data_IF_107260868307
#
_entry.id   IF_107260868307
#
_cell.length_a   1.000
_cell.length_b   1.000
_cell.length_c   1.000
_cell.angle_alpha   90.00
_cell.angle_beta   90.00
_cell.angle_gamma   90.00
#
_symmetry.space_group_name_H-M   'P 1'
#
loop_
_entity.id
_entity.type
_entity.pdbx_description
1 polymer ?
#
# COMPACT_ATOMS: atom_id res chain seq x y z
N UNK A 1 33.33 18.64 -31.20
CA UNK A 1 32.39 18.09 -31.43
C UNK A 1 32.56 16.70 -30.77
N UNK A 2 33.54 15.69 -31.56
CA UNK A 2 33.55 14.36 -30.59
C UNK A 2 33.81 14.15 -29.11
N UNK A 3 34.11 15.59 -28.41
CA UNK A 3 34.45 16.02 -27.16
C UNK A 3 32.96 16.12 -26.55
N UNK A 4 32.40 17.48 -27.44
CA UNK A 4 30.99 17.41 -26.93
C UNK A 4 29.60 16.06 -26.97
N UNK A 5 29.80 15.04 -28.03
CA UNK A 5 29.45 13.79 -27.59
C UNK A 5 29.50 12.79 -26.66
N UNK A 6 31.04 13.05 -26.31
CA UNK A 6 31.89 12.35 -25.32
C UNK A 6 30.98 12.76 -24.02
N UNK A 7 31.04 14.15 -23.50
CA UNK A 7 30.46 14.88 -23.31
C UNK A 7 29.08 14.81 -22.35
N UNK A 8 28.16 14.90 -24.05
CA UNK A 8 26.76 14.70 -23.50
C UNK A 8 26.31 12.92 -23.36
N UNK A 9 27.06 12.14 -24.09
CA UNK A 9 26.86 10.64 -23.59
C UNK A 9 27.24 10.14 -22.30
N UNK A 10 28.34 11.00 -21.46
CA UNK A 10 28.71 11.02 -20.26
C UNK A 10 27.57 11.32 -18.91
N UNK A 11 26.88 12.43 -19.44
CA UNK A 11 25.97 13.08 -18.91
C UNK A 11 24.34 12.73 -18.92
N UNK A 12 23.89 12.25 -20.47
CA UNK A 12 22.94 11.14 -20.69
C UNK A 12 22.76 10.30 -19.90
N UNK A 13 23.86 8.99 -19.31
CA UNK A 13 23.95 8.02 -18.98
C UNK A 13 24.38 8.42 -17.53
N UNK A 14 24.75 9.35 -16.99
CA UNK A 14 24.28 10.19 -15.72
C UNK A 14 22.76 10.16 -15.11
N UNK A 15 22.14 10.88 -16.32
CA UNK A 15 20.81 11.14 -16.13
C UNK A 15 20.16 10.00 -16.52
N UNK A 16 20.30 9.20 -16.75
CA UNK A 16 19.71 7.53 -17.45
C UNK A 16 20.14 6.79 -16.57
N UNK A 17 21.29 6.13 -15.88
CA UNK A 17 21.48 5.50 -14.28
C UNK A 17 20.70 6.51 -13.44
N UNK A 18 20.75 7.44 -13.37
CA UNK A 18 19.93 8.31 -12.32
C UNK A 18 18.35 7.93 -12.77
N UNK A 19 17.94 8.08 -14.03
CA UNK A 19 16.14 8.06 -13.86
C UNK A 19 15.92 6.11 -13.89
N UNK A 20 17.04 5.22 -14.16
CA UNK A 20 17.21 3.59 -13.92
C UNK A 20 17.53 3.50 -13.01
N UNK A 21 18.10 4.21 -11.73
CA UNK A 21 18.20 4.05 -10.49
C UNK A 21 17.08 4.00 -10.07
N UNK A 22 16.58 4.51 -10.32
CA UNK A 22 14.61 4.56 -9.85
C UNK A 22 13.60 3.74 -10.10
N UNK A 23 14.35 2.55 -10.82
CA UNK A 23 14.12 1.02 -9.67
C UNK A 23 13.93 1.20 -8.47
N UNK A 24 13.13 2.16 -7.56
CA UNK A 24 12.85 3.45 -6.55
C UNK A 24 13.50 2.69 -5.35
N UNK A 25 14.10 3.14 -4.30
CA UNK A 25 14.42 2.35 -3.23
C UNK A 25 12.88 1.39 -2.76
N UNK A 26 11.84 1.91 -2.90
CA UNK A 26 10.66 1.92 -2.67
C UNK A 26 10.34 0.65 -3.73
N UNK A 27 10.43 0.08 -4.68
CA UNK A 27 10.48 -1.33 -5.69
C UNK A 27 11.78 -2.21 -5.00
N UNK A 28 12.59 -1.76 -5.08
CA UNK A 28 13.85 -3.04 -3.82
C UNK A 28 13.74 -3.07 -2.79
N UNK A 29 12.87 -2.45 -2.30
CA UNK A 29 12.42 -2.91 -0.71
C UNK A 29 11.28 -3.42 -0.59
N UNK A 30 10.78 -3.44 -1.96
CA UNK A 30 9.03 -4.72 -1.58
C UNK A 30 9.86 -5.92 -2.33
N UNK A 31 11.01 -5.91 -3.26
CA UNK A 31 11.36 -6.85 -4.08
C UNK A 31 12.22 -7.80 -2.68
N UNK A 32 13.34 -7.39 -2.27
CA UNK A 32 13.80 -7.92 -1.20
C UNK A 32 12.59 -8.35 -0.31
N UNK A 33 11.64 -7.64 0.36
CA UNK A 33 10.25 -7.90 1.25
C UNK A 33 9.81 -9.48 0.57
N UNK A 34 9.13 -9.30 -0.90
CA UNK A 34 8.88 -10.48 -1.27
C UNK A 34 9.65 -11.62 -1.68
N UNK A 35 11.11 -11.53 -1.79
CA UNK A 35 11.42 -13.05 -1.58
C UNK A 35 12.00 -13.21 -0.61
N UNK A 36 12.19 -12.69 0.76
CA UNK A 36 11.96 -12.62 2.40
C UNK A 36 10.82 -13.55 2.70
N UNK A 37 10.21 -12.99 2.62
CA UNK A 37 8.11 -13.43 3.39
C UNK A 37 8.43 -14.99 3.40
N UNK A 38 8.24 -15.87 2.09
CA UNK A 38 7.63 -16.74 1.85
C UNK A 38 8.21 -17.77 2.96
N UNK A 39 10.17 -17.16 3.27
CA UNK A 39 10.72 -18.07 4.17
C UNK A 39 10.25 -18.04 5.59
N UNK A 40 9.41 -17.22 6.09
CA UNK A 40 9.10 -16.85 7.22
C UNK A 40 7.76 -17.52 6.90
N UNK A 41 7.03 -17.45 6.00
CA UNK A 41 5.73 -18.22 6.20
C UNK A 41 6.13 -19.26 6.32
N UNK A 42 6.58 -20.25 5.12
CA UNK A 42 6.70 -21.64 5.74
C UNK A 42 7.38 -22.18 6.30
N UNK A 43 8.26 -21.56 7.03
CA UNK A 43 8.72 -22.01 8.45
C UNK A 43 7.96 -21.76 9.74
N UNK A 44 6.64 -21.22 9.91
CA UNK A 44 5.85 -21.17 10.74
C UNK A 44 4.82 -21.81 10.54
N UNK A 45 4.21 -22.43 11.48
CA UNK A 45 2.83 -23.42 11.53
C UNK A 45 1.63 -22.78 12.32
N UNK A 46 2.16 -22.00 12.98
CA UNK A 46 0.99 -21.05 13.78
C UNK A 46 1.37 -19.50 13.74
N UNK A 47 0.75 -18.84 13.35
CA UNK A 47 0.52 -17.06 12.27
C UNK A 47 -0.86 -16.49 13.16
N UNK A 48 -0.12 -15.76 14.28
CA UNK A 48 -1.05 -14.34 14.94
C UNK A 48 -0.88 -13.25 14.17
N UNK A 49 -2.12 -12.77 13.62
CA UNK A 49 -2.49 -11.67 13.04
C UNK A 49 -2.88 -10.10 13.72
N UNK A 50 -1.98 -9.18 13.94
CA UNK A 50 -2.26 -8.17 14.77
C UNK A 50 -3.06 -6.41 14.42
N UNK A 51 -4.50 -6.70 14.38
CA UNK A 51 -4.72 -5.25 13.76
C UNK A 51 -4.50 -3.91 14.89
N UNK A 52 -4.85 -2.84 14.82
CA UNK A 52 -4.44 -1.79 15.22
C UNK A 52 -5.84 -1.16 16.59
N UNK A 53 -5.29 -0.35 17.34
CA UNK A 53 -6.42 -0.34 18.99
C UNK A 53 -7.63 0.61 18.01
N UNK A 54 -7.20 1.25 17.08
CA UNK A 54 -8.62 2.27 16.83
C UNK A 54 -9.16 1.31 15.74
N UNK A 55 -9.64 0.26 15.18
CA UNK A 55 -9.01 -0.66 13.87
C UNK A 55 -10.16 0.12 12.70
N UNK A 56 -9.39 0.48 11.71
CA UNK A 56 -10.81 1.11 10.58
C UNK A 56 -10.60 -0.58 9.23
N UNK A 57 -11.50 0.30 8.03
CA UNK A 57 -11.29 -0.69 7.18
C UNK A 57 -10.09 -1.49 6.59
N UNK A 58 -9.43 -0.74 6.47
CA UNK A 58 -7.87 -1.08 5.85
C UNK A 58 -7.00 -2.05 6.64
N UNK A 59 -6.94 -1.64 8.23
CA UNK A 59 -6.60 -2.87 9.36
C UNK A 59 -7.45 -4.29 9.22
N UNK A 60 -8.67 -3.88 9.50
CA UNK A 60 -9.59 -5.11 9.41
C UNK A 60 -9.40 -6.26 8.38
N UNK A 61 -9.52 -5.39 7.12
CA UNK A 61 -9.41 -5.53 5.59
C UNK A 61 -8.31 -6.59 5.58
N UNK A 62 -7.24 -5.74 6.16
CA UNK A 62 -5.85 -6.84 6.15
C UNK A 62 -5.62 -7.63 6.44
N UNK A 63 -5.80 -7.50 7.97
CA UNK A 63 -5.94 -8.68 9.02
C UNK A 63 -6.76 -10.21 8.34
N UNK A 64 -8.11 -9.96 8.58
CA UNK A 64 -9.22 -10.70 8.02
C UNK A 64 -8.48 -11.58 6.68
N UNK A 65 -8.13 -10.28 5.57
CA UNK A 65 -7.71 -11.06 4.11
C UNK A 65 -6.67 -12.09 4.36
N UNK A 66 -5.77 -11.38 4.80
CA UNK A 66 -4.28 -12.17 5.14
C UNK A 66 -4.91 -13.86 5.65
N UNK A 67 -5.90 -13.57 7.04
CA UNK A 67 -6.28 -15.18 7.57
C UNK A 67 -6.96 -16.00 6.47
N UNK A 68 -7.71 -15.10 5.90
CA UNK A 68 -8.61 -15.99 5.24
C UNK A 68 -7.31 -16.39 3.30
N UNK A 69 -6.72 -16.01 3.34
CA UNK A 69 -5.76 -16.63 2.31
C UNK A 69 -4.81 -17.17 3.09
N UNK A 70 -4.04 -17.03 3.76
CA UNK A 70 -3.44 -18.09 4.59
C UNK A 70 -4.43 -19.37 4.54
N UNK A 71 -4.97 -19.25 5.15
CA UNK A 71 -6.33 -20.63 5.53
C UNK A 71 -6.34 -21.15 4.23
N UNK A 72 -6.55 -20.42 3.49
CA UNK A 72 -6.81 -21.33 1.65
C UNK A 72 -5.90 -21.77 0.94
N UNK A 73 -4.62 -20.91 1.41
CA UNK A 73 -3.03 -21.69 0.99
C UNK A 73 -2.36 -22.64 1.68
N UNK A 74 -2.36 -22.14 2.94
CA UNK A 74 -1.91 -23.69 4.10
C UNK A 74 -2.32 -24.33 4.97
N UNK A 75 -3.38 -25.17 4.53
CA UNK A 75 -3.91 -26.23 4.88
C UNK A 75 -3.96 -26.47 6.53
N UNK A 76 -2.28 -26.58 6.84
CA UNK A 76 -1.80 -27.49 7.80
C UNK A 76 -1.51 -26.59 8.95
N UNK A 77 -1.33 -24.82 8.33
CA UNK A 77 -1.27 -23.53 9.59
C UNK A 77 -2.36 -23.43 10.33
N UNK A 78 -2.50 -22.96 11.44
CA UNK A 78 -3.00 -22.47 12.09
C UNK A 78 -2.92 -20.53 12.06
N UNK A 79 -4.32 -20.10 11.61
CA UNK A 79 -3.75 -18.58 11.80
C UNK A 79 -4.71 -18.06 12.30
N UNK A 80 -4.50 -16.91 13.21
CA UNK A 80 -5.43 -16.24 14.33
C UNK A 80 -5.05 -14.64 13.95
N UNK A 81 -6.08 -14.40 14.05
CA UNK A 81 -6.38 -12.87 14.58
C UNK A 81 -6.61 -12.59 15.77
N UNK A 82 -6.29 -11.59 16.22
CA UNK A 82 -6.24 -11.16 17.85
C UNK A 82 -6.92 -9.94 17.58
N UNK A 83 -7.98 -9.66 18.85
CA UNK A 83 -8.26 -8.28 19.38
C UNK A 83 -9.98 -8.13 19.39
N UNK A 84 -10.08 -6.94 19.29
CA UNK A 84 -11.60 -6.57 18.65
C UNK A 84 -11.58 -5.86 16.96
N UNK A 85 -12.88 -5.71 16.71
CA UNK A 85 -13.00 -4.34 15.61
C UNK A 85 -13.89 -3.40 16.51
N UNK A 86 -14.07 -3.75 17.86
CA UNK A 86 -15.36 -2.46 18.16
C UNK A 86 -16.35 -2.01 17.81
N UNK A 87 -16.77 -3.04 17.38
CA UNK A 87 -18.58 -2.89 16.53
C UNK A 87 -18.27 -2.36 15.18
N UNK A 88 -17.08 -2.00 14.67
CA UNK A 88 -16.79 -1.99 13.29
C UNK A 88 -17.60 -2.65 12.54
N UNK A 89 -18.27 -2.49 11.52
CA UNK A 89 -18.68 -3.43 10.10
C UNK A 89 -19.33 -4.40 10.34
N UNK A 90 -20.18 -4.32 11.55
CA UNK A 90 -21.12 -5.92 12.37
C UNK A 90 -21.51 -7.30 11.12
N UNK A 91 -21.85 -6.81 10.00
CA UNK A 91 -21.85 -7.02 8.77
C UNK A 91 -21.33 -8.19 7.77
N UNK A 92 -19.30 -7.86 8.19
CA UNK A 92 -18.90 -8.88 8.27
C UNK A 92 -18.46 -9.73 8.99
N UNK A 93 -19.29 -10.02 10.23
CA UNK A 93 -19.50 -11.33 11.17
C UNK A 93 -17.88 -11.44 11.16
N UNK A 94 -17.24 -11.00 12.03
CA UNK A 94 -15.55 -10.80 12.13
C UNK A 94 -15.59 -11.41 13.33
N UNK A 95 -14.50 -13.03 13.44
CA UNK A 95 -14.54 -13.69 14.49
C UNK A 95 -12.92 -13.38 14.85
N UNK A 96 -12.68 -12.80 16.11
CA UNK A 96 -11.35 -12.81 16.53
C UNK A 96 -11.09 -14.15 17.12
N UNK A 97 -9.66 -14.48 17.42
CA UNK A 97 -9.33 -15.55 17.79
C UNK A 97 -8.97 -15.44 19.16
N UNK A 98 -9.14 -16.77 20.24
CA UNK A 98 -8.17 -16.59 21.63
C UNK A 98 -7.19 -17.50 21.05
N UNK A 99 -5.75 -16.93 21.79
CA UNK A 99 -4.93 -18.22 21.39
C UNK A 99 -4.44 -18.94 22.46
N UNK A 100 -4.48 -20.26 21.94
CA UNK A 100 -4.72 -21.46 23.09
C UNK A 100 -3.27 -20.93 24.44
N UNK A 101 -3.49 -21.54 25.53
CA UNK A 101 -2.71 -21.47 26.60
C UNK A 101 -1.25 -22.28 26.57
N UNK A 102 -0.99 -23.17 25.49
CA UNK A 102 0.28 -23.90 25.73
C UNK A 102 0.71 -23.35 24.26
N UNK A 103 0.57 -21.96 23.92
CA UNK A 103 0.77 -21.66 22.30
C UNK A 103 2.60 -21.31 22.83
N UNK A 104 2.83 -21.64 21.64
CA UNK A 104 4.54 -21.88 21.47
C UNK A 104 5.14 -20.73 20.64
N UNK A 105 5.16 -19.54 21.46
CA UNK A 105 6.00 -18.20 20.31
C UNK A 105 6.94 -18.31 19.88
N UNK A 106 7.93 -19.23 20.29
CA UNK A 106 8.94 -19.30 19.76
C UNK A 106 9.31 -20.08 18.48
N UNK A 107 7.96 -20.66 17.99
CA UNK A 107 7.98 -21.57 16.56
C UNK A 107 7.08 -20.17 15.84
N UNK A 108 6.07 -19.81 16.25
CA UNK A 108 5.25 -18.86 15.91
C UNK A 108 5.80 -17.27 15.08
N UNK A 109 4.69 -17.04 14.12
CA UNK A 109 5.00 -16.00 13.12
C UNK A 109 4.07 -15.09 13.67
N UNK A 110 4.49 -13.94 14.31
CA UNK A 110 3.43 -12.54 14.41
C UNK A 110 3.43 -11.66 13.09
N UNK A 111 2.08 -11.35 12.68
CA UNK A 111 1.80 -10.01 11.72
C UNK A 111 1.32 -9.21 12.16
N UNK A 112 2.02 -7.94 12.04
CA UNK A 112 1.55 -6.37 12.47
C UNK A 112 1.19 -6.25 11.48
N UNK A 113 0.01 -5.81 11.01
CA UNK A 113 -0.56 -5.20 9.67
C UNK A 113 -1.23 -4.10 9.88
N UNK A 114 -0.82 -2.62 9.04
CA UNK A 114 -0.98 -1.53 9.50
C UNK A 114 -0.82 -0.94 10.59
N UNK A 115 0.26 -0.86 11.46
CA UNK A 115 0.29 -0.55 12.78
C UNK A 115 2.07 -0.28 12.38
N UNK A 116 2.29 1.27 13.03
CA UNK A 116 3.71 1.40 12.77
C UNK A 116 4.61 1.41 14.37
N UNK A 117 3.82 1.50 15.13
CA UNK A 117 4.02 1.95 16.80
C UNK A 117 3.64 0.73 17.53
N UNK A 118 3.97 -0.14 18.94
CA UNK A 118 3.38 -0.79 20.04
C UNK A 118 2.47 -0.54 20.92
N UNK A 119 2.25 1.17 20.24
CA UNK A 119 1.03 1.35 21.50
C UNK A 119 -0.06 1.16 20.10
N UNK A 120 -0.03 1.17 18.86
CA UNK A 120 -1.44 1.61 18.19
C UNK A 120 -1.37 -0.13 18.08
N UNK A 121 -0.68 -1.21 17.87
CA UNK A 121 -1.07 -2.46 17.66
C UNK A 121 -1.77 -3.32 19.24
N UNK A 122 -2.85 -3.67 18.80
CA UNK A 122 -3.95 -4.54 19.76
C UNK A 122 -2.91 -5.41 20.19
N UNK A 123 -3.25 -5.51 21.56
CA UNK A 123 -2.68 -6.18 22.71
C UNK A 123 -1.64 -6.80 22.50
N UNK A 124 -0.67 -5.31 22.25
CA UNK A 124 0.73 -5.68 22.03
C UNK A 124 1.56 -5.96 23.11
N UNK A 125 1.06 -5.30 24.01
CA UNK A 125 1.76 -5.71 25.35
C UNK A 125 1.54 -7.01 26.46
N UNK A 126 0.13 -7.19 26.06
CA UNK A 126 -0.08 -9.00 26.38
C UNK A 126 0.58 -9.97 25.59
N UNK A 127 1.33 -9.21 24.29
CA UNK A 127 1.79 -10.77 23.23
C UNK A 127 3.65 -10.28 23.10
N UNK A 128 4.14 -9.40 23.72
CA UNK A 128 5.33 -8.49 23.44
C UNK A 128 5.86 -7.95 24.81
N UNK A 129 5.03 -8.09 25.76
CA UNK A 129 5.52 -7.15 27.18
C UNK A 129 5.85 -8.47 28.22
N UNK A 130 6.04 -9.63 28.48
CA UNK A 130 5.80 -10.74 29.39
C UNK A 130 7.25 -11.40 28.13
N UNK A 131 7.85 -11.82 29.84
CA UNK A 131 9.22 -12.75 29.53
C UNK A 131 8.76 -13.99 28.93
N UNK A 132 7.50 -14.83 29.42
CA UNK A 132 6.95 -15.72 28.75
C UNK A 132 6.53 -15.82 26.89
N UNK A 133 6.24 -14.14 26.43
CA UNK A 133 5.86 -14.18 25.13
C UNK A 133 7.12 -12.78 24.09
N UNK A 134 7.72 -12.76 24.98
CA UNK A 134 8.88 -12.00 24.56
C UNK A 134 9.80 -12.22 23.44
N UNK A 135 9.32 -13.81 22.95
CA UNK A 135 10.43 -14.46 22.15
C UNK A 135 9.78 -14.84 20.54
N UNK A 136 8.70 -14.11 19.91
CA UNK A 136 8.40 -14.88 18.81
C UNK A 136 9.57 -15.35 17.95
N UNK A 137 8.92 -16.58 16.57
CA UNK A 137 10.52 -16.92 16.36
C UNK A 137 10.31 -15.66 14.88
N UNK A 138 9.54 -15.13 14.43
CA UNK A 138 9.66 -14.07 13.49
C UNK A 138 8.49 -12.97 13.98
N UNK A 139 8.78 -11.81 13.86
CA UNK A 139 7.60 -10.61 13.91
C UNK A 139 8.04 -10.18 12.24
N UNK A 140 6.76 -9.95 11.74
CA UNK A 140 6.89 -9.19 9.93
C UNK A 140 5.81 -7.85 10.46
N UNK A 141 6.40 -6.94 9.99
CA UNK A 141 4.92 -5.92 9.88
C UNK A 141 5.17 -5.06 8.33
N UNK A 142 3.66 -4.84 7.81
CA UNK A 142 3.66 -4.39 6.93
C UNK A 142 2.39 -3.44 6.80
N UNK A 143 2.72 -2.26 5.98
CA UNK A 143 2.14 -0.64 6.54
C UNK A 143 2.68 0.20 5.71
N UNK A 144 1.46 1.21 5.48
CA UNK A 144 1.63 2.26 4.28
C UNK A 144 2.18 3.42 5.26
N UNK A 145 1.97 3.52 6.82
CA UNK A 145 2.33 4.82 7.46
C UNK A 145 3.85 4.96 7.56
N UNK A 146 4.29 6.29 6.62
CA UNK A 146 5.35 6.35 7.36
C UNK A 146 5.90 6.82 8.89
N UNK A 147 6.11 6.08 9.63
CA UNK A 147 6.31 6.66 11.02
C UNK A 147 7.31 5.54 11.73
N UNK A 148 8.35 6.09 12.58
CA UNK A 148 9.30 5.36 12.96
C UNK A 148 8.87 4.63 13.89
N UNK A 149 9.46 3.47 13.96
CA UNK A 149 8.77 1.99 15.09
C UNK A 149 9.47 2.47 16.19
N UNK A 150 9.28 1.68 17.15
CA UNK A 150 9.39 1.55 17.90
C UNK A 150 9.70 -0.13 19.17
N UNK A 151 9.33 -0.95 18.43
CA UNK A 151 9.71 -2.60 18.36
C UNK A 151 10.23 -3.02 17.42
N UNK A 152 10.95 -3.80 17.44
CA UNK A 152 11.54 -5.20 16.69
C UNK A 152 10.65 -5.69 15.73
N UNK A 153 11.45 -5.97 14.22
CA UNK A 153 11.01 -7.06 13.05
C UNK A 153 12.08 -7.61 12.62
N UNK A 154 11.65 -8.82 12.52
CA UNK A 154 12.41 -9.56 11.41
C UNK A 154 12.44 -8.82 10.05
N UNK A 155 11.31 -9.01 9.37
CA UNK A 155 11.09 -8.50 8.28
C UNK A 155 9.74 -7.07 8.20
N UNK A 156 10.52 -5.74 7.12
CA UNK A 156 9.04 -5.11 7.61
C UNK A 156 9.17 -4.38 6.03
N UNK A 157 8.09 -3.93 5.54
CA UNK A 157 7.55 -3.42 4.15
C UNK A 157 6.72 -2.15 4.36
N UNK A 158 7.23 -1.23 4.32
CA UNK A 158 6.28 0.30 4.95
C UNK A 158 6.93 1.31 3.30
N UNK A 159 5.69 1.03 2.81
CA UNK A 159 5.94 2.19 1.60
C UNK A 159 4.66 3.13 1.53
N UNK A 160 4.96 4.44 2.11
CA UNK A 160 3.72 5.49 1.81
C UNK A 160 3.06 6.11 0.59
N UNK A 161 3.27 5.02 -0.75
CA UNK A 161 3.16 5.64 -1.70
C UNK A 161 1.42 4.43 -2.28
N UNK A 162 1.87 3.55 -1.04
CA UNK A 162 0.15 2.66 -1.23
C UNK A 162 -0.61 3.85 -0.58
N UNK A 163 -1.80 3.79 -1.18
CA UNK A 163 -3.66 4.30 -0.97
C UNK A 163 -3.81 3.32 0.40
N UNK A 164 -3.41 2.23 0.80
CA UNK A 164 -4.10 1.14 1.50
C UNK A 164 -2.93 -0.09 2.25
N UNK A 165 -2.92 -0.04 3.23
CA UNK A 165 -2.26 -1.53 3.67
C UNK A 165 -2.41 -3.15 2.72
N UNK A 166 -3.95 -2.91 2.62
CA UNK A 166 -4.57 -3.95 1.55
C UNK A 166 -4.18 -3.97 0.20
N UNK A 167 -3.34 -2.60 0.03
CA UNK A 167 -2.81 -2.63 -1.40
C UNK A 167 -1.98 -3.00 -1.41
N UNK A 168 -0.84 -3.36 -0.38
CA UNK A 168 0.58 -4.41 -0.38
C UNK A 168 0.08 -5.69 0.05
N UNK A 169 -0.87 -5.67 0.50
CA UNK A 169 -1.19 -6.97 0.76
C UNK A 169 -2.00 -8.19 -0.53
N UNK A 170 -3.02 -7.49 -0.99
CA UNK A 170 -3.40 -8.16 -2.31
C UNK A 170 -2.11 -8.43 -3.88
N UNK A 171 -1.35 -6.98 -3.48
CA UNK A 171 0.18 -7.45 -4.37
C UNK A 171 1.09 -9.16 -3.82
N UNK A 172 1.11 -9.40 -2.77
CA UNK A 172 1.43 -10.32 -2.13
C UNK A 172 0.73 -11.54 -2.61
N UNK A 173 -0.43 -11.65 -2.56
CA UNK A 173 -1.24 -12.95 -3.18
C UNK A 173 -1.11 -12.83 -4.60
N UNK A 174 -1.21 -11.51 -5.03
CA UNK A 174 -0.33 -11.79 -6.92
C UNK A 174 0.66 -12.03 -6.98
N UNK A 175 1.77 -11.45 -6.85
CA UNK A 175 3.19 -12.22 -6.76
C UNK A 175 3.22 -13.48 -6.59
N UNK A 176 3.24 -13.87 -5.68
CA UNK A 176 3.32 -15.40 -5.17
C UNK A 176 1.74 -16.36 -6.26
N UNK A 177 1.07 -15.62 -6.37
CA UNK A 177 0.26 -16.27 -7.27
C UNK A 177 -1.27 -17.33 -6.04
N UNK A 178 -0.84 -16.74 -5.31
CA UNK A 178 -1.72 -17.35 -3.75
C UNK A 178 -3.42 -17.43 -4.14
N UNK A 179 -4.17 -18.29 -3.87
CA UNK A 179 -5.66 -18.19 -3.89
C UNK A 179 -5.81 -17.46 -2.92
N UNK A 180 -6.49 -16.25 -3.46
CA UNK A 180 -7.76 -15.11 -3.37
C UNK A 180 -9.19 -15.58 -2.98
N UNK A 181 -9.99 -16.28 -1.86
CA UNK A 181 -11.13 -16.62 -1.55
C UNK A 181 -12.35 -15.44 -1.44
N UNK A 182 -13.04 -15.48 -2.48
CA UNK A 182 -14.07 -14.51 -2.23
C UNK A 182 -14.09 -13.49 -0.92
N UNK A 183 -14.31 -14.51 0.19
CA UNK A 183 -14.25 -13.75 1.20
C UNK A 183 -12.92 -12.84 1.67
N UNK A 184 -11.53 -13.14 1.78
CA UNK A 184 -10.45 -13.08 1.65
C UNK A 184 -10.42 -11.50 0.42
N UNK A 185 -11.11 -11.56 -0.39
CA UNK A 185 -10.88 -10.48 -1.61
C UNK A 185 -12.01 -9.64 -0.97
N UNK A 186 -13.06 -9.76 -0.67
CA UNK A 186 -14.04 -8.96 -0.10
C UNK A 186 -13.23 -8.39 0.65
N UNK A 187 -12.72 -8.60 2.00
CA UNK A 187 -11.96 -7.61 3.02
C UNK A 187 -10.84 -6.92 2.37
N UNK A 188 -10.00 -7.51 1.53
CA UNK A 188 -8.80 -6.53 1.06
C UNK A 188 -9.65 -5.36 0.06
N UNK A 189 -10.77 -5.30 -0.51
CA UNK A 189 -11.21 -4.90 -0.96
C UNK A 189 -11.93 -3.92 0.16
N UNK A 190 -12.40 -4.01 0.98
CA UNK A 190 -12.92 -3.15 2.54
C UNK A 190 -11.65 -2.53 2.52
N UNK A 191 -10.26 -2.77 2.95
CA UNK A 191 -9.66 -1.62 3.08
C UNK A 191 -9.26 -0.78 2.13
N UNK A 192 -9.45 -1.23 0.81
CA UNK A 192 -9.60 -0.82 -0.29
C UNK A 192 -9.70 0.61 -0.66
N UNK A 193 -11.30 0.41 -0.55
CA UNK A 193 -11.78 1.46 -0.79
C UNK A 193 -12.01 2.27 0.54
N UNK A 194 -12.11 1.73 2.07
CA UNK A 194 -12.13 3.09 2.74
C UNK A 194 -10.69 4.20 3.27
N UNK A 195 -9.81 3.29 2.86
CA UNK A 195 -8.50 4.23 3.14
C UNK A 195 -7.95 5.40 1.89
N UNK A 196 -8.34 4.65 0.70
CA UNK A 196 -8.65 5.19 -0.45
C UNK A 196 -9.67 7.03 -0.42
N UNK A 197 -10.18 6.35 0.25
CA UNK A 197 -11.96 7.12 0.52
C UNK A 197 -12.55 6.97 -0.68
N UNK A 198 -12.90 6.05 -0.66
CA UNK A 198 -13.56 5.39 -2.31
C UNK A 198 -12.93 5.84 -3.31
N UNK A 199 -11.62 5.69 -3.31
CA UNK A 199 -10.79 5.88 -4.65
C UNK A 199 -10.88 7.50 -5.18
N UNK A 200 -11.03 8.18 -3.82
CA UNK A 200 -11.42 9.79 -3.92
C UNK A 200 -10.00 10.90 -3.61
N UNK A 201 -9.04 9.65 -2.84
CA UNK A 201 -8.21 10.33 -2.14
C UNK A 201 -6.73 10.59 -3.05
N UNK A 202 -5.96 11.69 -2.65
CA UNK A 202 -4.74 12.09 -3.61
C UNK A 202 -3.72 10.65 -3.65
N UNK A 203 -3.56 10.08 -2.92
CA UNK A 203 -2.62 8.46 -3.12
C UNK A 203 -3.00 7.40 -4.06
N UNK A 204 -4.22 7.91 -4.38
CA UNK A 204 -4.90 6.76 -5.43
C UNK A 204 -4.00 6.78 -6.99
N UNK A 205 -3.43 5.92 -7.08
CA UNK A 205 -2.67 6.22 -8.16
C UNK A 205 -2.81 4.71 -9.29
N UNK A 206 -2.79 4.38 -10.34
CA UNK A 206 -3.34 3.52 -11.36
C UNK A 206 -2.75 2.03 -10.67
N UNK A 207 -2.07 2.18 -9.60
CA UNK A 207 -1.32 1.22 -9.31
C UNK A 207 -2.52 0.65 -8.01
N UNK A 208 -3.14 1.50 -7.57
CA UNK A 208 -3.91 1.46 -6.81
C UNK A 208 -5.41 0.22 -7.44
N UNK A 209 -5.79 1.51 -8.15
CA UNK A 209 -6.89 0.53 -9.33
C UNK A 209 -6.74 -0.78 -9.97
N UNK A 210 -5.60 -0.40 -10.44
CA UNK A 210 -5.00 -2.07 -10.87
C UNK A 210 -5.28 -3.22 -9.95
N UNK A 211 -4.98 -3.22 -8.98
CA UNK A 211 -4.31 -4.07 -7.78
C UNK A 211 -6.23 -4.00 -7.06
N UNK A 212 -6.89 -2.80 -7.13
CA UNK A 212 -8.36 -3.43 -6.97
C UNK A 212 -9.14 -4.19 -7.32
N UNK A 213 -9.07 -3.94 -8.78
CA UNK A 213 -9.36 -4.72 -10.00
C UNK A 213 -8.91 -6.54 -9.96
N UNK A 214 -7.71 -6.67 -9.52
CA UNK A 214 -7.56 -7.93 -8.96
C UNK A 214 -8.40 -8.61 -7.47
N UNK A 215 -8.16 -7.77 -6.66
CA UNK A 215 -9.13 -8.30 -5.82
C UNK A 215 -10.47 -8.37 -6.25
N UNK A 216 -11.38 -7.58 -7.39
CA UNK A 216 -12.69 -8.06 -8.18
C UNK A 216 -12.57 -8.91 -8.47
N UNK A 217 -11.48 -9.50 -9.32
CA UNK A 217 -11.32 -10.32 -9.91
C UNK A 217 -11.37 -12.13 -9.56
N UNK A 218 -10.87 -11.73 -8.52
CA UNK A 218 -10.85 -12.74 -7.57
C UNK A 218 -12.48 -12.81 -6.01
N UNK A 219 -13.59 -12.21 -6.88
CA UNK A 219 -14.70 -12.35 -6.35
C UNK A 219 -15.34 -11.08 -5.37
N UNK A 220 -14.44 -10.01 -4.94
CA UNK A 220 -15.22 -9.28 -3.85
C UNK A 220 -16.23 -9.08 -3.89
N UNK A 221 -16.90 -8.90 -2.99
CA UNK A 221 -18.24 -8.65 -2.85
C UNK A 221 -18.37 -6.90 -2.97
N UNK A 222 -18.03 -6.23 -3.91
CA UNK A 222 -18.24 -5.12 -4.40
C UNK A 222 -19.55 -4.16 -3.93
N UNK A 223 -20.68 -4.86 -4.62
CA UNK A 223 -22.03 -4.78 -4.02
C UNK A 223 -22.45 -4.30 -2.29
N UNK A 224 -21.97 -5.66 -2.01
CA UNK A 224 -22.28 -5.74 -0.32
C UNK A 224 -21.45 -4.76 0.29
N UNK A 225 -20.68 -4.23 0.01
CA UNK A 225 -18.73 -3.77 0.72
C UNK A 225 -20.02 -2.28 0.51
N UNK A 226 -20.21 -1.52 -1.24
CA UNK A 226 -20.76 -0.45 -1.12
C UNK A 226 -22.14 0.13 -0.30
N UNK A 227 -22.80 -0.88 -0.35
CA UNK A 227 -24.71 -0.82 0.10
C UNK A 227 -24.17 -0.75 2.26
N UNK A 228 -23.05 -1.61 2.34
CA UNK A 228 -23.20 -1.42 3.87
C UNK A 228 -22.11 -0.28 4.18
N UNK A 229 -21.25 -0.13 3.17
CA UNK A 229 -20.36 1.49 3.78
C UNK A 229 -20.98 2.58 3.66
N UNK A 230 -22.08 3.26 2.85
CA UNK A 230 -23.12 3.82 2.27
C UNK A 230 -24.41 4.09 3.55
N UNK A 231 -24.45 2.93 4.08
CA UNK A 231 -25.59 3.11 5.31
C UNK A 231 -25.63 4.26 6.23
N UNK A 232 -26.72 5.05 6.14
CA UNK A 232 -26.22 6.30 7.28
C UNK A 232 -27.66 6.02 7.96
N UNK A 233 -27.63 6.26 9.11
CA UNK A 233 -29.03 6.86 9.56
C UNK A 233 -30.00 7.58 9.60
N UNK A 234 -31.19 7.10 9.59
CA UNK A 234 -32.58 8.54 9.12
C UNK A 234 -31.97 10.00 10.24
N UNK A 235 -31.88 9.60 11.39
CA UNK A 235 -31.93 11.00 12.26
C UNK A 235 -30.29 11.40 11.87
N UNK A 236 -28.86 11.10 11.81
CA UNK A 236 -27.97 11.62 11.28
C UNK A 236 -27.65 12.30 9.81
N UNK A 237 -29.01 11.83 9.06
CA UNK A 237 -29.42 12.42 7.33
C UNK A 237 -30.17 13.32 7.33
N UNK A 238 -31.02 13.48 8.78
CA UNK A 238 -32.08 14.85 9.53
C UNK A 238 -30.74 15.78 9.76
N UNK A 239 -30.23 15.40 11.18
CA UNK A 239 -29.09 16.37 11.58
C UNK A 239 -28.20 17.06 10.66
N UNK A 240 -27.55 16.14 9.52
CA UNK A 240 -26.80 17.19 8.28
C UNK A 240 -27.67 17.58 7.33
N UNK A 241 -29.05 17.50 7.11
CA UNK A 241 -29.67 18.42 6.46
C UNK A 241 -30.74 19.42 7.44
N UNK A 242 -30.80 19.46 8.48
CA UNK A 242 -30.61 20.65 9.45
C UNK A 242 -29.54 21.98 9.57
N UNK A 243 -28.20 21.08 9.96
CA UNK A 243 -27.13 21.68 9.68
C UNK A 243 -27.00 22.74 8.21
N UNK A 244 -27.33 21.71 7.11
CA UNK A 244 -27.17 22.50 5.67
C UNK A 244 -28.67 23.50 5.98
N UNK A 245 -29.13 23.27 6.60
CA UNK A 245 -30.76 23.99 6.40
C UNK A 245 -30.19 25.71 7.04
N UNK A 246 -29.73 25.88 8.17
CA UNK A 246 -29.59 26.52 9.09
C UNK A 246 -27.91 27.36 9.17
N UNK A 247 -26.72 26.55 8.15
CA UNK A 247 -25.38 27.04 8.37
C UNK A 247 -25.81 29.18 7.66
N UNK A 248 -24.54 29.80 8.56
CA UNK A 248 -24.14 31.05 8.22
C UNK A 248 -22.90 31.44 7.61
N UNK A 249 -23.29 31.70 6.65
CA UNK A 249 -22.31 31.87 5.53
C UNK A 249 -21.78 33.57 4.97
N UNK A 250 -20.94 33.87 5.16
CA UNK A 250 -20.15 34.70 5.01
C UNK A 250 -18.89 35.24 4.98
N UNK A 251 -18.87 35.82 3.01
CA UNK A 251 -17.72 35.71 2.40
C UNK A 251 -17.65 33.96 2.13
N UNK A 252 -16.39 33.62 2.20
CA UNK A 252 -15.85 32.01 1.84
C UNK A 252 -15.41 31.29 3.00
N UNK A 253 -16.70 31.57 4.22
CA UNK A 253 -16.35 31.02 5.28
C UNK A 253 -17.94 30.72 5.74
N UNK A 254 -18.05 29.38 6.01
CA UNK A 254 -19.30 28.73 6.43
C UNK A 254 -19.00 28.21 7.91
N UNK A 255 -20.26 28.31 8.74
CA UNK A 255 -20.27 28.11 10.29
C UNK A 255 -21.62 27.35 10.68
N UNK A 256 -21.86 26.69 11.58
CA UNK A 256 -22.81 26.50 12.27
C UNK A 256 -22.56 26.13 13.79
N UNK A 257 -23.45 26.70 14.66
CA UNK A 257 -23.30 26.38 15.84
C UNK A 257 -24.54 25.59 16.97
N UNK A 258 -24.51 24.24 16.92
CA UNK A 258 -25.12 23.29 17.38
C UNK A 258 -25.67 23.34 19.16
N UNK A 259 -26.41 24.18 18.98
CA UNK A 259 -26.41 24.45 21.13
C UNK A 259 -27.28 23.15 21.19
N UNK A 260 -27.63 23.31 22.54
CA UNK A 260 -27.78 22.28 23.55
C UNK A 260 -28.97 21.61 23.11
N UNK A 261 -30.51 22.14 22.36
CA UNK A 261 -31.68 21.74 21.94
C UNK A 261 -31.41 20.94 21.00
N UNK A 262 -30.57 21.68 19.91
CA UNK A 262 -30.41 20.90 18.46
C UNK A 262 -29.48 19.47 19.25
N UNK A 263 -28.36 19.73 19.88
CA UNK A 263 -27.65 18.39 19.90
C UNK A 263 -28.40 17.29 20.53
N UNK A 264 -29.42 17.18 21.52
CA UNK A 264 -30.13 16.23 22.43
C UNK A 264 -31.32 16.26 21.52
N UNK A 265 -31.79 17.16 20.23
CA UNK A 265 -32.62 16.23 19.51
C UNK A 265 -31.84 15.57 18.99
N UNK A 266 -30.87 15.20 18.27
CA UNK A 266 -29.80 14.87 17.31
C UNK A 266 -28.62 13.80 17.73
N UNK A 267 -29.18 13.27 18.88
CA UNK A 267 -27.98 12.39 19.96
C UNK A 267 -28.42 11.05 19.32
N UNK A 268 -27.22 10.55 18.71
CA UNK A 268 -25.96 10.54 19.79
C UNK A 268 -25.68 11.30 18.41
N UNK A 269 -25.54 10.90 17.44
CA UNK A 269 -25.00 11.76 16.23
C UNK A 269 -24.71 13.19 15.98
N UNK A 270 -24.91 14.16 17.05
CA UNK A 270 -24.86 15.00 16.92
C UNK A 270 -23.26 15.18 17.94
N UNK A 271 -23.35 14.46 18.47
CA UNK A 271 -21.61 14.02 19.51
C UNK A 271 -20.55 13.55 18.86
N UNK A 272 -20.91 13.31 17.53
CA UNK A 272 -19.93 12.26 16.67
C UNK A 272 -18.87 13.63 16.36
N UNK A 273 -17.76 13.36 16.28
CA UNK A 273 -16.59 14.03 15.64
C UNK A 273 -16.43 14.48 14.20
N UNK A 274 -17.39 13.99 13.49
CA UNK A 274 -17.07 13.68 11.86
C UNK A 274 -18.34 14.56 10.94
N UNK A 275 -19.19 15.56 11.75
CA UNK A 275 -20.46 16.34 11.31
C UNK A 275 -19.90 17.48 10.73
N UNK A 276 -18.63 18.11 10.92
CA UNK A 276 -17.91 18.97 10.55
C UNK A 276 -17.39 19.05 8.93
N UNK A 277 -17.62 17.71 8.73
CA UNK A 277 -17.58 17.24 6.98
C UNK A 277 -18.77 17.92 6.42
N UNK A 278 -20.10 17.40 7.28
CA UNK A 278 -21.24 18.44 6.38
C UNK A 278 -21.48 19.67 5.79
N UNK A 279 -20.43 20.72 5.98
CA UNK A 279 -20.40 21.55 5.37
C UNK A 279 -18.54 21.85 4.84
N UNK A 280 -18.13 20.42 4.15
CA UNK A 280 -16.90 20.58 3.19
C UNK A 280 -17.22 20.91 2.00
N UNK A 281 -18.60 20.68 1.59
CA UNK A 281 -18.83 20.54 -0.26
C UNK A 281 -19.89 21.97 -0.46
N UNK A 282 -19.49 23.25 0.17
CA UNK A 282 -20.16 24.40 -0.38
C UNK A 282 -19.29 24.76 -1.16
N UNK A 283 -19.84 25.22 -2.01
CA UNK A 283 -19.00 25.69 -3.04
C UNK A 283 -18.71 26.82 -2.89
N UNK A 284 -17.35 27.96 -3.60
CA UNK A 284 -16.79 29.02 -3.15
C UNK A 284 -16.24 29.12 -1.19
N UNK A 285 -16.07 27.96 -0.65
CA UNK A 285 -15.59 27.91 0.50
C UNK A 285 -14.29 27.56 0.83
N UNK A 286 -13.33 28.30 1.88
CA UNK A 286 -12.09 28.05 2.18
C UNK A 286 -11.78 27.32 3.39
N UNK A 287 -13.08 28.15 4.15
CA UNK A 287 -12.98 27.75 5.75
C UNK A 287 -13.88 26.88 6.13
N UNK A 288 -14.43 26.12 6.99
CA UNK A 288 -15.54 26.01 7.84
C UNK A 288 -15.58 25.53 9.40
N UNK A 289 -16.55 25.89 10.08
CA UNK A 289 -16.52 25.53 11.46
C UNK A 289 -17.64 24.93 11.71
N UNK A 290 -17.64 24.03 12.64
CA UNK A 290 -18.78 23.70 13.23
C UNK A 290 -18.70 23.36 14.59
N UNK A 291 -19.78 24.09 15.43
CA UNK A 291 -19.38 24.26 17.11
C UNK A 291 -20.46 23.53 17.45
N UNK A 292 -20.29 22.46 18.38
CA UNK A 292 -21.42 21.37 19.06
C UNK A 292 -20.98 22.09 20.65
N UNK A 293 -22.04 22.18 21.51
CA UNK A 293 -22.18 22.41 22.94
C UNK A 293 -22.61 21.05 23.07
N UNK A 294 -21.77 20.09 23.77
CA UNK A 294 -21.64 19.00 24.44
C UNK A 294 -22.08 19.22 26.01
N UNK A 295 -22.04 20.21 26.68
CA UNK A 295 -22.78 19.99 27.92
C UNK A 295 -22.28 21.68 28.24
N UNK A 296 -23.43 22.44 29.18
CA UNK A 296 -23.03 23.54 29.71
C UNK A 296 -21.65 24.30 30.08
N UNK A 297 -21.54 24.80 29.50
CA UNK A 297 -19.61 25.42 29.20
C UNK A 297 -19.18 24.66 28.54
N UNK A 298 -18.95 23.91 28.24
CA UNK A 298 -17.87 23.31 26.88
C UNK A 298 -18.60 22.82 25.81
N UNK A 299 -18.06 23.60 24.71
CA UNK A 299 -18.63 23.62 23.44
C UNK A 299 -17.11 23.21 22.66
N UNK A 300 -17.13 21.93 21.86
CA UNK A 300 -16.30 21.57 20.74
C UNK A 300 -16.46 22.46 19.92
N UNK A 301 -15.15 22.79 19.40
CA UNK A 301 -15.23 23.84 17.71
C UNK A 301 -14.38 22.85 16.99
N UNK A 302 -14.49 22.34 15.29
CA UNK A 302 -14.33 21.93 15.04
C UNK A 302 -13.46 22.36 13.51
N UNK A 303 -12.14 22.71 13.14
CA UNK A 303 -11.99 23.71 11.77
C UNK A 303 -11.76 22.70 10.98
N UNK A 304 -12.22 23.11 9.51
CA UNK A 304 -11.53 22.50 8.52
C UNK A 304 -11.12 23.70 7.55
N UNK A 305 -10.32 23.30 6.80
CA UNK A 305 -10.01 24.68 5.45
C UNK A 305 -9.47 23.94 4.24
N UNK A 306 -9.03 24.40 3.36
CA UNK A 306 -8.64 24.36 2.15
C UNK A 306 -7.24 24.85 2.21
N UNK A 307 -6.16 24.15 0.74
CA UNK A 307 -4.91 24.44 0.45
C UNK A 307 -4.24 24.83 1.77
N UNK A 308 -3.43 26.39 2.01
CA UNK A 308 -2.41 26.73 2.70
C UNK A 308 -3.34 27.45 4.03
N UNK A 309 -4.33 27.62 4.18
CA UNK A 309 -5.30 28.63 5.16
C UNK A 309 -4.62 27.36 6.68
N UNK A 310 -4.33 27.96 7.10
CA UNK A 310 -3.79 27.26 8.40
C UNK A 310 -4.72 27.67 9.73
N UNK A 311 -5.75 26.64 10.27
CA UNK A 311 -6.53 26.68 10.86
C UNK A 311 -5.99 26.49 12.12
N UNK A 312 -5.22 25.91 12.30
CA UNK A 312 -4.27 25.60 13.70
C UNK A 312 -3.90 26.58 14.80
N UNK A 313 -3.49 27.63 14.48
CA UNK A 313 -3.03 29.01 15.17
C UNK A 313 -4.42 29.46 15.82
N UNK A 314 -5.78 29.30 15.29
CA UNK A 314 -6.73 29.67 15.99
C UNK A 314 -6.96 28.78 17.21
N UNK A 315 -6.89 27.74 16.52
CA UNK A 315 -7.71 26.17 17.65
C UNK A 315 -6.55 26.25 19.28
N UNK A 316 -4.96 26.55 18.79
CA UNK A 316 -3.74 26.62 19.79
C UNK A 316 -4.50 28.12 20.82
N UNK A 317 -4.63 28.91 20.14
CA UNK A 317 -4.77 30.32 21.44
C UNK A 317 -6.25 29.73 21.99
N UNK A 318 -6.87 29.15 21.52
CA UNK A 318 -8.15 28.49 22.60
C UNK A 318 -7.70 26.88 23.45
N UNK A 319 -6.49 26.51 23.27
CA UNK A 319 -6.12 25.43 23.71
C UNK A 319 -6.14 24.39 23.42
N UNK A 320 -6.74 24.49 22.02
CA UNK A 320 -6.48 23.16 21.26
C UNK A 320 -5.50 22.90 20.34
N UNK A 321 -5.64 22.22 19.14
CA UNK A 321 -4.74 22.10 18.08
C UNK A 321 -4.99 21.37 16.94
N UNK A 322 -4.09 20.58 16.28
CA UNK A 322 -4.28 19.88 15.01
C UNK A 322 -3.48 19.94 13.68
N UNK A 323 -4.12 19.50 13.03
CA UNK A 323 -3.25 19.55 11.33
C UNK A 323 -3.58 21.14 10.84
N UNK A 324 -2.90 21.36 9.83
CA UNK A 324 -2.89 22.60 8.94
C UNK A 324 -4.44 23.07 8.70
N UNK A 325 -5.40 22.27 8.16
CA UNK A 325 -6.64 21.89 7.41
C UNK A 325 -7.36 21.10 8.84
N UNK A 326 -7.18 21.13 9.69
CA UNK A 326 -8.14 20.33 10.19
C UNK A 326 -7.76 20.43 12.18
N UNK A 327 -8.17 20.84 12.79
CA UNK A 327 -7.82 21.39 14.01
C UNK A 327 -9.44 21.67 14.75
N UNK A 328 -8.94 21.23 15.90
CA UNK A 328 -9.79 21.14 17.43
C UNK A 328 -9.72 22.13 18.36
N UNK A 329 -10.69 22.61 19.31
CA UNK A 329 -10.43 23.26 20.55
C UNK A 329 -12.00 23.03 21.13
N UNK A 330 -11.86 23.15 22.40
CA UNK A 330 -13.06 23.23 23.23
C UNK A 330 -12.95 24.74 24.17
N UNK A 331 -14.27 25.46 23.51
CA UNK A 331 -14.46 26.75 24.23
C UNK A 331 -14.92 26.56 25.95
N UNK A 332 -14.84 27.25 26.56
CA UNK A 332 -15.23 27.07 27.81
C UNK A 332 -16.72 28.13 27.83
N UNK A 333 -17.33 28.99 27.10
CA UNK A 333 -18.35 29.92 27.16
C UNK A 333 -18.79 30.45 25.84
N UNK A 334 -20.01 30.74 25.86
CA UNK A 334 -20.45 31.22 24.26
C UNK A 334 -20.11 32.18 23.65
N UNK A 335 -19.45 33.27 24.89
CA UNK A 335 -18.45 34.25 24.53
C UNK A 335 -18.12 34.20 23.79
N UNK A 336 -16.90 33.28 24.28
CA UNK A 336 -15.53 32.42 22.98
C UNK A 336 -16.43 32.20 21.31
N UNK A 337 -17.17 32.08 20.83
CA UNK A 337 -18.00 31.70 20.37
C UNK A 337 -17.54 32.49 19.07
N UNK A 338 -18.17 33.92 19.48
CA UNK A 338 -17.99 35.08 19.00
C UNK A 338 -16.59 35.61 18.25
N UNK A 339 -15.48 35.10 19.76
CA UNK A 339 -13.89 35.55 19.06
C UNK A 339 -13.62 34.61 18.39
N UNK A 340 -14.16 33.42 18.28
CA UNK A 340 -13.27 32.36 17.44
C UNK A 340 -13.98 32.73 15.76
N UNK A 341 -15.52 33.25 15.71
CA UNK A 341 -15.92 33.52 14.78
C UNK A 341 -15.28 34.70 13.91
N UNK A 342 -15.07 35.37 14.55
CA UNK A 342 -14.33 37.00 14.06
C UNK A 342 -12.50 36.67 13.75
N UNK A 343 -12.52 36.20 14.53
CA UNK A 343 -10.65 35.06 13.94
C UNK A 343 -10.53 34.73 12.79
N UNK A 344 -11.35 33.64 12.35
CA UNK A 344 -11.98 32.75 11.71
C UNK A 344 -12.27 34.22 10.55
N UNK A 345 -13.20 34.93 10.27
CA UNK A 345 -13.84 35.74 9.45
C UNK A 345 -12.04 36.50 9.36
N UNK A 346 -11.79 37.08 10.47
CA UNK A 346 -10.35 37.65 9.96
C UNK A 346 -9.25 36.63 8.57
N UNK A 347 -9.15 35.94 9.12
CA UNK A 347 -7.92 34.79 8.90
C UNK A 347 -8.46 34.75 7.23
N UNK A 348 -9.95 34.37 6.57
CA UNK A 348 -10.64 34.63 4.93
C UNK A 348 -10.10 35.61 4.43
N UNK A 349 -10.80 36.83 5.45
CA UNK A 349 -10.19 38.45 4.39
C UNK A 349 -8.44 38.05 3.94
N UNK A 350 -7.80 37.65 5.21
CA UNK A 350 -6.20 37.79 4.70
C UNK A 350 -5.70 36.91 4.11
N UNK A 351 -6.41 35.71 4.07
CA UNK A 351 -5.94 34.95 2.60
C UNK A 351 -6.80 35.19 1.38
N UNK A 352 -7.92 35.61 1.37
CA UNK A 352 -8.22 36.12 0.52
C UNK A 352 -7.36 37.28 -0.52
N UNK A 353 -7.20 38.49 0.27
CA UNK A 353 -6.54 39.12 -0.10
C UNK A 353 -4.76 39.07 -0.63
N UNK A 354 -3.98 38.52 0.03
CA UNK A 354 -3.01 37.57 -0.06
C UNK A 354 -3.29 36.41 -1.01
N UNK A 355 -4.26 36.21 -1.74
CA UNK A 355 -3.99 35.06 -3.57
C UNK A 355 -4.99 35.51 -4.13
N UNK A 356 -5.56 37.04 -4.42
CA UNK A 356 -5.84 37.49 -5.19
C UNK A 356 -7.27 36.82 -6.10
N UNK A 357 -8.10 36.35 -6.15
CA UNK A 357 -9.17 35.50 -6.66
C UNK A 357 -8.73 34.11 -7.32
N UNK A 358 -8.14 33.34 -6.69
CA UNK A 358 -7.91 32.10 -7.26
C UNK A 358 -9.40 31.09 -6.75
N UNK A 359 -9.83 30.54 -7.30
CA UNK A 359 -10.71 29.58 -7.22
C UNK A 359 -10.15 28.10 -6.41
N UNK A 360 -11.00 27.58 -5.80
CA UNK A 360 -10.75 26.29 -5.27
C UNK A 360 -10.22 25.17 -6.51
N UNK A 361 -10.03 25.32 -7.47
CA UNK A 361 -10.23 24.65 -8.65
C UNK A 361 -8.46 25.25 -8.90
N UNK A 362 -8.17 26.49 -8.60
CA UNK A 362 -6.24 26.83 -9.06
C UNK A 362 -5.81 26.08 -8.20
N UNK A 363 -6.03 25.86 -7.20
CA UNK A 363 -4.94 25.67 -5.48
C UNK A 363 -5.21 24.05 -5.90
N UNK A 364 -6.69 23.27 -5.95
CA UNK A 364 -6.61 22.04 -6.35
C UNK A 364 -5.46 21.72 -7.47
N UNK A 365 -5.63 22.17 -8.61
CA UNK A 365 -4.52 22.34 -9.84
C UNK A 365 -3.41 22.23 -9.40
N UNK A 366 -2.67 23.29 -8.60
CA UNK A 366 -1.33 23.47 -8.41
C UNK A 366 -1.06 22.09 -7.25
N UNK A 367 -2.21 21.98 -6.18
CA UNK A 367 -1.55 21.02 -5.36
C UNK A 367 -1.72 19.62 -6.08
N UNK A 368 -2.73 19.40 -7.02
CA UNK A 368 -3.04 18.48 -7.60
C UNK A 368 -1.43 17.85 -8.56
N UNK A 369 -0.91 18.81 -9.42
CA UNK A 369 0.43 19.09 -10.39
C UNK A 369 1.44 18.82 -9.44
N UNK A 370 2.03 19.14 -8.44
CA UNK A 370 3.02 19.24 -7.90
C UNK A 370 3.00 17.85 -6.49
N UNK A 371 1.27 17.41 -6.21
CA UNK A 371 1.13 15.65 -5.98
C UNK A 371 1.63 14.77 -7.13
N UNK A 372 1.19 15.24 -8.24
CA UNK A 372 1.55 14.13 -9.55
C UNK A 372 3.01 13.94 -10.31
N UNK A 373 3.45 15.48 -9.39
CA UNK A 373 5.36 15.53 -10.41
C UNK A 373 5.89 14.74 -9.19
N UNK A 374 5.07 14.21 -7.92
CA UNK A 374 5.90 13.78 -6.77
C UNK A 374 5.38 12.28 -6.87
N UNK A 375 4.50 11.92 -6.93
CA UNK A 375 3.58 10.44 -6.86
C UNK A 375 3.11 9.63 -8.27
N UNK A 376 3.18 10.86 -9.60
CA UNK A 376 3.06 9.99 -10.72
C UNK A 376 4.21 10.56 -11.36
N UNK A 377 5.76 10.07 -10.76
CA UNK A 377 6.69 10.08 -12.17
C UNK A 377 6.45 9.02 -13.08
N UNK A 378 5.54 9.30 -14.18
CA UNK A 378 4.51 8.70 -15.17
C UNK A 378 4.66 7.42 -14.80
N UNK A 379 3.69 6.82 -14.80
CA UNK A 379 2.85 5.57 -15.49
C UNK A 379 2.44 6.43 -17.08
N UNK A 380 3.72 6.17 -17.99
CA UNK A 380 3.51 6.40 -19.39
C UNK A 380 2.74 5.48 -19.66
N UNK A 381 1.60 5.31 -20.60
CA UNK A 381 1.17 3.93 -21.34
C UNK A 381 2.40 3.84 -22.45
N UNK A 382 2.58 5.22 -22.88
CA UNK A 382 3.62 5.53 -24.03
C UNK A 382 5.25 4.97 -24.01
N UNK A 383 5.81 4.46 -24.85
CA UNK A 383 7.27 4.11 -24.27
C UNK A 383 7.92 5.51 -24.47
N UNK A 384 8.87 6.25 -24.53
CA UNK A 384 9.15 7.09 -24.91
C UNK A 384 10.38 6.78 -26.12
N UNK A 385 10.83 7.49 -27.07
CA UNK A 385 11.28 6.65 -28.30
C UNK A 385 12.78 6.29 -27.65
N UNK A 386 13.59 6.42 -26.66
CA UNK A 386 14.18 5.88 -26.39
C UNK A 386 14.09 4.65 -25.22
N UNK A 387 13.07 4.55 -24.74
CA UNK A 387 12.52 3.35 -23.80
C UNK A 387 11.93 2.37 -24.68
N UNK A 388 11.62 2.75 -26.13
CA UNK A 388 11.05 2.28 -27.06
C UNK A 388 12.15 1.38 -27.79
N UNK A 389 13.13 2.53 -28.52
CA UNK A 389 14.79 1.77 -28.82
C UNK A 389 15.23 0.27 -28.07
N UNK A 390 15.27 0.96 -26.59
CA UNK A 390 15.88 -0.17 -25.40
C UNK A 390 15.46 -1.36 -25.37
N UNK A 391 13.86 -1.33 -24.74
CA UNK A 391 12.94 -2.55 -25.58
C UNK A 391 13.45 -3.46 -26.57
N UNK A 392 13.09 -2.64 -27.81
CA UNK A 392 13.88 -3.16 -29.10
C UNK A 392 14.96 -3.78 -28.86
N UNK A 393 15.77 -3.25 -28.50
CA UNK A 393 17.61 -3.93 -28.63
C UNK A 393 17.46 -5.02 -27.41
N UNK A 394 16.81 -4.78 -25.91
CA UNK A 394 16.35 -6.20 -25.13
C UNK A 394 15.50 -7.32 -25.95
N UNK A 395 14.25 -7.48 -26.39
CA UNK A 395 13.91 -8.61 -26.89
C UNK A 395 14.57 -8.97 -28.07
N UNK A 396 15.67 -7.83 -28.90
CA UNK A 396 17.22 -8.91 -30.29
C UNK A 396 17.85 -9.38 -29.10
N UNK A 397 18.24 -9.09 -27.65
CA UNK A 397 18.87 -10.05 -27.29
C UNK A 397 18.63 -11.39 -26.56
N UNK A 398 17.65 -11.39 -26.06
CA UNK A 398 16.83 -12.32 -25.88
C UNK A 398 16.42 -13.06 -27.02
N UNK A 399 16.15 -12.80 -27.48
CA UNK A 399 15.93 -13.88 -29.13
C UNK A 399 17.27 -14.48 -29.34
N UNK A 400 18.12 -13.71 -29.39
CA UNK A 400 19.86 -14.05 -30.34
C UNK A 400 20.08 -15.20 -28.73
N UNK A 401 19.74 -14.99 -27.37
CA UNK A 401 19.86 -15.29 -26.19
C UNK A 401 18.88 -17.03 -26.43
N UNK A 402 18.33 -16.75 -26.89
CA UNK A 402 17.23 -18.11 -26.91
C UNK A 402 17.73 -18.81 -28.27
N UNK A 403 17.91 -18.44 -28.75
CA UNK A 403 18.95 -18.77 -30.68
C UNK A 403 19.92 -19.77 -29.63
N UNK A 404 20.79 -19.04 -28.99
CA UNK A 404 22.22 -19.84 -28.84
C UNK A 404 21.72 -20.48 -27.93
N UNK A 405 20.97 -20.96 -26.91
CA UNK A 405 20.40 -21.86 -26.41
C UNK A 405 19.94 -22.78 -27.03
N UNK A 406 19.20 -22.54 -28.19
CA UNK A 406 18.60 -23.73 -28.58
C UNK A 406 19.55 -24.05 -29.43
N UNK A 407 20.73 -23.52 -29.81
CA UNK A 407 21.72 -23.79 -30.69
C UNK A 407 22.75 -25.01 -29.63
N UNK A 408 23.02 -24.54 -28.66
CA UNK A 408 23.35 -25.31 -27.70
C UNK A 408 22.94 -26.58 -27.52
N UNK A 409 21.34 -26.39 -27.01
CA UNK A 409 20.91 -28.18 -26.75
C UNK A 409 21.04 -28.91 -28.01
N UNK A 410 20.72 -28.53 -29.10
CA UNK A 410 21.04 -28.87 -30.60
C UNK A 410 22.37 -29.84 -30.48
N UNK A 411 23.20 -29.04 -30.07
CA UNK A 411 24.47 -29.26 -30.47
C UNK A 411 25.03 -31.17 -29.30
N UNK A 412 24.33 -30.38 -28.09
CA UNK A 412 24.43 -31.36 -26.79
C UNK A 412 23.32 -32.73 -27.69
N UNK A 413 22.05 -32.49 -28.37
CA UNK A 413 21.99 -33.69 -28.44
C UNK A 413 22.62 -34.37 -29.90
N UNK A 414 23.66 -33.35 -30.55
CA UNK A 414 24.37 -33.73 -31.44
C UNK A 414 25.65 -34.77 -30.64
N UNK A 415 26.31 -34.02 -29.80
CA UNK A 415 26.98 -35.19 -29.28
C UNK A 415 26.52 -36.34 -28.12
N UNK A 416 25.50 -36.04 -27.55
CA UNK A 416 24.69 -37.40 -27.13
C UNK A 416 24.35 -38.48 -28.37
N UNK A 417 24.48 -38.53 -29.57
CA UNK A 417 23.72 -38.69 -30.54
C UNK A 417 25.36 -39.67 -30.99
N UNK A 418 26.44 -38.49 -31.10
CA UNK A 418 27.70 -39.23 -31.40
C UNK A 418 28.28 -40.43 -30.36
N UNK A 419 28.20 -39.92 -29.25
CA UNK A 419 28.59 -40.51 -28.29
C UNK A 419 27.68 -41.65 -27.76
N UNK A 420 26.17 -41.79 -28.32
CA UNK A 420 25.92 -43.36 -27.96
C UNK A 420 25.88 -44.08 -29.41
N UNK A 421 26.58 -43.40 -30.44
CA UNK A 421 27.17 -44.42 -31.66
C UNK A 421 28.49 -44.80 -31.10
N UNK A 422 28.87 -45.60 -30.09
CA UNK A 422 29.89 -46.86 -29.81
C UNK A 422 29.86 -47.46 -31.34
N UNK A 423 29.44 -47.66 -31.99
CA UNK A 423 29.63 -48.39 -33.27
C UNK A 423 30.73 -47.98 -34.17
N UNK A 424 31.22 -46.88 -34.37
CA UNK A 424 32.06 -46.51 -35.38
C UNK A 424 33.33 -46.27 -34.57
N UNK A 425 33.82 -46.68 -33.48
CA UNK A 425 35.41 -46.66 -33.19
C UNK A 425 35.72 -48.48 -33.41
N UNK A 426 35.14 -49.79 -34.07
CA UNK A 426 35.31 -50.72 -34.42
C UNK A 426 35.81 -50.57 -35.95
N UNK A 427 35.45 -49.80 -36.27
CA UNK A 427 36.24 -49.69 -37.58
C UNK A 427 37.44 -48.92 -38.42
N UNK A 428 37.92 -49.05 -37.42
CA UNK A 428 39.47 -48.25 -37.39
C UNK A 428 40.19 -48.95 -36.34
N UNK A 429 40.93 -49.99 -36.37
CA UNK A 429 42.15 -50.66 -35.80
C UNK A 429 42.69 -50.87 -37.18
N UNK A 430 43.93 -50.12 -37.03
CA UNK A 430 45.48 -50.58 -37.98
C UNK A 430 46.12 -51.85 -37.22
N UNK A 431 45.67 -52.76 -37.08
CA UNK A 431 46.28 -53.82 -36.29
C UNK A 431 47.03 -55.05 -37.78
N UNK A 432 47.27 -54.34 -38.65
CA UNK A 432 48.54 -54.64 -39.58
C UNK A 432 49.17 -54.46 -40.29
N UNK A 433 50.32 -53.95 -40.80
CA UNK A 433 51.19 -53.77 -40.88
C UNK A 433 52.18 -52.71 -40.79
N UNK A 434 53.40 -53.12 -40.14
CA UNK A 434 55.07 -52.62 -40.39
C UNK A 434 55.86 -53.22 -39.66
N UNK A 435 56.09 -54.34 -40.11
CA UNK A 435 57.46 -55.45 -39.98
C UNK A 435 58.52 -55.11 -40.64
N UNK A 436 59.79 -54.50 -40.83
CA UNK A 436 60.63 -54.99 -40.84
C UNK A 436 60.86 -54.99 -43.01
N UNK A 437 61.97 -53.62 -43.34
CA UNK A 437 62.57 -54.46 -44.47
C UNK A 437 63.67 -55.20 -43.92
N UNK A 438 63.86 -56.43 -44.58
CA UNK A 438 65.58 -56.70 -45.04
C UNK A 438 65.01 -56.99 -46.38
N UNK A 439 66.20 -56.18 -47.51
CA UNK A 439 66.52 -56.62 -48.67
C UNK A 439 67.79 -58.03 -48.41
N UNK A 440 67.22 -59.03 -49.58
CA UNK A 440 68.40 -59.55 -50.23
C UNK A 440 67.63 -60.54 -51.60
N UNK A 441 68.52 -60.00 -52.34
CA UNK A 441 69.14 -60.44 -53.85
C UNK A 441 68.30 -62.02 -54.14
N UNK A 442 68.02 -61.77 -55.50
CA UNK A 442 68.32 -63.07 -56.78
C UNK A 442 67.75 -63.81 -56.32
N UNK A 443 67.20 -64.20 -58.36
CA UNK A 443 67.34 -65.00 -59.20
C UNK A 443 66.38 -66.10 -58.97
N UNK A 444 65.64 -66.46 -60.33
CA UNK A 444 65.77 -68.27 -61.15
C UNK A 444 64.92 -68.99 -59.93
N UNK A 445 63.88 -69.57 -60.97
CA UNK A 445 63.39 -70.78 -61.18
C UNK A 445 64.23 -71.92 -61.62
N UNK A 446 63.74 -73.28 -61.65
CA UNK A 446 62.98 -73.98 -62.13
C UNK A 446 62.42 -75.07 -61.40
N UNK A 447 60.95 -75.53 -61.40
CA UNK A 447 60.68 -76.91 -61.19
C UNK A 447 61.63 -77.85 -60.77
N UNK A 448 61.29 -79.07 -59.69
CA UNK A 448 60.58 -80.36 -59.49
C UNK A 448 60.47 -80.45 -58.37
#
# INVERSE_FOLDING_TARGET
MAAISSLMGKILNKKQVAEDKFISEKAKKRDSFLKQFPHYINSALQIVIFPHVNPDGDCLGGAFGLRETLRAQFKEKNVYVVGTSQGMFPWLEMDFDDIPLDFDYASSLALIIDSGTSDRAQRFQEFFGSPETQKWGAVIRIDHHDLTQDYHTDLSWVDSSYAACCAQLVQICDYYQWKMPKRAATFFYLGLLTDSGFFGNAEVSPRTLVIAAKALRAGADREFLVTNLRRTHTLENRLKGFILENYIQEEKFVWYFLKKDDVERFKPFSLTSNQVSTLANIDDNVLWILLTEVKQGEIRVSFRSIGTLDVRKIAEEFGGGGHLNASGATLTSESQVKTVINKAKKLVKEFIAARGETSKDTLEEKAKEEFDKQVNTSYRMEFTPEEEESLSEQKALIEKTHDSLASQAKIKEAEEIVNSDKAFETFLDPQETFSGTVEKKEEAKPSK
#
